data_IF_215585081457
#
_entry.id   IF_215585081457
#
_cell.length_a   1.000
_cell.length_b   1.000
_cell.length_c   1.000
_cell.angle_alpha   90.00
_cell.angle_beta   90.00
_cell.angle_gamma   90.00
#
_symmetry.space_group_name_H-M   'P 1'
#
loop_
_entity.id
_entity.type
_entity.pdbx_description
1 polymer ?
#
# COMPACT_ATOMS: atom_id res chain seq x y z
N UNK A 1 -14.31 2.56 -2.79
CA UNK A 1 -13.52 1.82 -3.03
C UNK A 1 -11.98 2.53 -3.17
N UNK A 2 -11.32 1.84 -1.75
CA UNK A 2 -10.19 1.87 -1.76
C UNK A 2 -8.27 1.77 -2.59
N UNK A 3 -7.98 3.07 -3.23
CA UNK A 3 -6.72 2.55 -3.66
C UNK A 3 -5.66 2.02 -3.23
N UNK A 4 -5.47 0.58 -3.69
CA UNK A 4 -4.34 -0.60 -3.71
C UNK A 4 -2.99 0.57 -3.97
N UNK A 5 -2.12 0.10 -3.24
CA UNK A 5 -0.68 0.91 -4.06
C UNK A 5 0.29 -0.16 -3.08
N UNK A 6 0.62 -0.38 -4.58
CA UNK A 6 1.81 -1.76 -4.33
C UNK A 6 3.48 -1.17 -4.09
N UNK A 7 4.17 -1.06 -3.03
CA UNK A 7 5.72 -1.21 -3.01
C UNK A 7 6.41 -1.97 -3.99
N UNK A 8 7.53 -0.92 -4.99
CA UNK A 8 7.75 -0.85 -5.78
C UNK A 8 8.78 -2.13 -5.37
N UNK A 9 8.92 -2.54 -3.92
CA UNK A 9 9.89 -3.69 -3.61
C UNK A 9 9.02 -4.90 -3.70
N UNK A 10 7.72 -4.97 -3.44
CA UNK A 10 6.35 -6.39 -3.83
C UNK A 10 6.35 -6.29 -5.35
N UNK A 11 6.91 -5.42 -6.32
CA UNK A 11 6.59 -5.77 -7.58
C UNK A 11 7.10 -7.41 -8.18
N UNK A 12 8.39 -7.50 -7.34
CA UNK A 12 9.48 -8.57 -8.03
C UNK A 12 8.59 -9.93 -7.33
N UNK A 13 8.39 -9.68 -6.06
CA UNK A 13 7.74 -10.79 -5.29
C UNK A 13 6.30 -11.24 -5.96
N UNK A 14 5.49 -10.16 -6.47
CA UNK A 14 4.31 -10.73 -7.03
C UNK A 14 4.81 -11.53 -8.95
N UNK A 15 5.78 -10.94 -9.28
CA UNK A 15 6.26 -11.52 -10.73
C UNK A 15 6.63 -13.31 -10.10
N UNK A 16 6.96 -13.21 -8.90
CA UNK A 16 8.01 -14.40 -8.92
C UNK A 16 6.57 -15.26 -8.13
N UNK A 17 5.07 -15.02 -8.25
CA UNK A 17 4.18 -15.68 -7.84
C UNK A 17 3.83 -16.79 -8.69
N UNK A 18 3.52 -17.99 -8.09
CA UNK A 18 3.14 -19.14 -9.16
C UNK A 18 1.71 -18.90 -9.74
N UNK A 19 1.55 -19.42 -10.87
CA UNK A 19 0.38 -18.47 -11.99
C UNK A 19 -1.02 -19.25 -11.21
N UNK A 20 -0.53 -19.94 -10.75
CA UNK A 20 -2.17 -20.71 -10.16
C UNK A 20 -2.74 -19.94 -9.08
N UNK A 21 -1.30 -19.04 -8.12
CA UNK A 21 -1.92 -18.17 -6.97
C UNK A 21 -2.34 -16.95 -7.62
N UNK A 22 -2.37 -16.34 -8.86
CA UNK A 22 -2.69 -15.21 -9.23
C UNK A 22 -4.12 -14.97 -9.70
N UNK A 23 -4.64 -15.95 -9.67
CA UNK A 23 -6.33 -15.87 -9.53
C UNK A 23 -6.56 -15.34 -7.89
N UNK A 24 -6.03 -15.99 -6.87
CA UNK A 24 -6.32 -16.16 -5.65
C UNK A 24 -5.91 -14.18 -4.94
N UNK A 25 -4.92 -13.47 -5.16
CA UNK A 25 -4.27 -12.93 -5.57
C UNK A 25 -5.00 -11.81 -6.08
N UNK A 26 -5.76 -12.30 -7.36
CA UNK A 26 -6.88 -10.82 -7.48
C UNK A 26 -8.24 -10.75 -6.93
N UNK A 27 -8.60 -11.93 -6.17
CA UNK A 27 -9.87 -11.96 -5.39
C UNK A 27 -9.57 -11.40 -4.24
N UNK A 28 -7.80 -11.01 -3.39
CA UNK A 28 -7.80 -10.37 -2.34
C UNK A 28 -7.54 -9.38 -2.55
N UNK A 29 -7.05 -8.80 -4.29
CA UNK A 29 -7.16 -7.05 -4.35
C UNK A 29 -8.40 -6.82 -4.16
N UNK A 30 -9.69 -7.53 -5.21
CA UNK A 30 -10.60 -6.92 -5.08
C UNK A 30 -11.95 -6.78 -3.83
N UNK A 31 -11.34 -7.62 -2.80
CA UNK A 31 -12.04 -7.50 -1.46
C UNK A 31 -11.64 -6.47 -0.44
N UNK A 32 -9.95 -6.22 -0.66
CA UNK A 32 -9.32 -4.76 -0.19
C UNK A 32 -9.78 -3.55 -0.77
N UNK A 33 -9.93 -3.43 -1.92
CA UNK A 33 -10.68 -2.37 -2.79
C UNK A 33 -11.77 -2.26 -2.43
N UNK A 34 -12.88 -3.05 -1.96
CA UNK A 34 -13.97 -2.59 -1.92
C UNK A 34 -14.17 -2.21 -0.23
N UNK A 35 -13.21 -2.83 0.57
CA UNK A 35 -13.26 -2.28 2.36
C UNK A 35 -12.05 -2.44 3.14
N UNK A 36 -11.52 -1.43 3.88
CA UNK A 36 -10.49 -1.77 4.33
C UNK A 36 -9.90 -2.98 4.97
N UNK A 37 -8.87 -3.49 5.32
CA UNK A 37 -8.38 -4.18 5.95
C UNK A 37 -8.87 -4.34 7.46
N UNK A 38 -9.68 -4.91 8.16
CA UNK A 38 -9.84 -5.28 9.42
C UNK A 38 -9.04 -6.59 10.41
N UNK A 39 -8.63 -6.72 9.86
CA UNK A 39 -7.52 -7.96 9.98
C UNK A 39 -6.55 -7.57 11.05
N UNK A 40 -5.83 -8.50 12.22
CA UNK A 40 -4.56 -7.89 12.86
C UNK A 40 -3.29 -7.93 11.84
N UNK A 41 -3.07 -6.75 12.02
CA UNK A 41 -1.29 -6.22 11.49
C UNK A 41 -0.76 -7.18 11.49
N UNK A 42 0.27 -7.69 10.51
CA UNK A 42 1.30 -8.62 10.23
C UNK A 42 2.60 -8.25 11.08
N UNK A 43 2.58 -6.90 10.31
CA UNK A 43 3.91 -6.52 11.09
C UNK A 43 3.50 -6.10 11.95
N UNK A 44 3.03 -6.02 13.61
CA UNK A 44 2.76 -5.64 14.68
C UNK A 44 4.47 -4.71 15.27
N UNK A 45 5.42 -5.64 14.88
CA UNK A 45 6.74 -5.21 15.78
C UNK A 45 7.85 -4.01 14.53
N UNK A 46 6.72 -3.87 13.47
CA UNK A 46 7.68 -2.99 11.99
C UNK A 46 6.59 -1.17 12.09
N UNK A 47 5.26 -1.22 12.97
CA UNK A 47 4.40 -0.21 13.26
C UNK A 47 5.48 0.77 13.65
N UNK A 48 6.68 0.72 13.74
CA UNK A 48 7.60 2.26 14.28
C UNK A 48 8.28 3.31 13.17
N UNK A 49 8.12 2.32 12.00
CA UNK A 49 8.09 3.16 10.95
C UNK A 49 6.89 4.11 10.44
N UNK A 50 7.41 5.25 10.80
CA UNK A 50 6.15 6.36 10.62
C UNK A 50 5.93 6.36 8.51
N UNK A 51 4.89 5.78 8.21
CA UNK A 51 4.63 6.04 6.88
C UNK A 51 4.56 7.39 6.51
N UNK A 52 5.15 7.86 6.09
CA UNK A 52 5.31 9.65 5.87
C UNK A 52 3.63 9.83 5.23
N UNK A 53 3.05 10.53 6.13
CA UNK A 53 1.87 11.24 5.81
C UNK A 53 2.06 12.23 4.50
N UNK A 54 1.86 11.65 3.10
CA UNK A 54 2.19 12.53 2.26
C UNK A 54 0.22 13.47 2.11
N UNK A 55 0.40 14.07 2.98
CA UNK A 55 -0.77 14.65 2.99
C UNK A 55 0.11 16.53 2.91
N UNK A 56 -0.23 16.72 1.72
CA UNK A 56 -0.65 18.32 1.19
C UNK A 56 0.17 19.44 2.09
N UNK A 57 1.51 19.68 1.27
CA UNK A 57 2.31 20.63 1.47
C UNK A 57 2.09 21.55 -0.36
N UNK A 58 1.36 21.30 -0.73
CA UNK A 58 0.79 22.43 -1.85
C UNK A 58 0.59 23.46 -1.20
N UNK A 59 1.09 25.09 -1.43
CA UNK A 59 -0.08 25.95 -0.97
C UNK A 59 1.07 26.71 0.35
N UNK A 60 2.34 26.88 0.83
CA UNK A 60 2.79 28.47 1.02
C UNK A 60 4.04 28.80 0.68
N UNK A 61 3.73 29.75 -0.41
CA UNK A 61 4.91 30.97 -0.20
C UNK A 61 6.40 30.37 -0.32
N UNK A 62 6.91 30.62 -1.41
CA UNK A 62 7.98 31.82 -1.78
C UNK A 62 7.87 32.49 -1.17
N UNK A 63 8.91 33.93 -0.67
CA UNK A 63 10.20 34.00 -1.11
C UNK A 63 11.39 34.19 -0.07
N UNK A 64 12.64 34.41 -0.71
CA UNK A 64 13.76 35.11 -0.44
C UNK A 64 14.32 35.48 0.78
N UNK A 65 15.56 34.98 1.03
CA UNK A 65 16.77 35.87 1.06
C UNK A 65 18.10 34.75 0.78
#
# INVERSE_FOLDING_TARGET
MFRVVTYPEAAEQLAALPAHMLADYARVLDAITAAPWDGAPHNAAASEHPHREHRRDLEAGSPAR
#
